data_IF_852209777541
#
_entry.id   IF_852209777541
#
_cell.length_a   1.000
_cell.length_b   1.000
_cell.length_c   1.000
_cell.angle_alpha   90.00
_cell.angle_beta   90.00
_cell.angle_gamma   90.00
#
_symmetry.space_group_name_H-M   'P 1'
#
loop_
_entity.id
_entity.type
_entity.pdbx_description
1 polymer ?
#
# COMPACT_ATOMS: atom_id res chain seq x y z
N UNK A 1 -31.43 -44.38 -55.31
CA UNK A 1 -32.19 -42.99 -54.64
C UNK A 1 -31.08 -42.43 -53.60
N UNK A 2 -30.18 -41.59 -53.48
CA UNK A 2 -29.64 -40.83 -55.09
C UNK A 2 -30.34 -39.17 -55.08
N UNK A 3 -30.46 -38.20 -54.12
CA UNK A 3 -28.99 -37.61 -55.18
C UNK A 3 -28.91 -36.32 -54.38
N UNK A 4 -27.45 -36.15 -53.95
CA UNK A 4 -26.52 -35.17 -54.27
C UNK A 4 -27.19 -34.05 -55.41
N UNK A 5 -26.78 -33.07 -55.33
CA UNK A 5 -26.65 -31.45 -55.39
C UNK A 5 -25.23 -31.05 -55.32
N UNK A 6 -25.08 -31.08 -56.73
CA UNK A 6 -23.55 -30.53 -57.15
C UNK A 6 -24.01 -29.10 -57.08
N UNK A 7 -22.78 -27.98 -56.84
CA UNK A 7 -22.69 -26.95 -57.61
C UNK A 7 -21.55 -26.19 -56.83
N UNK A 8 -19.97 -26.47 -57.89
CA UNK A 8 -18.71 -25.37 -57.67
C UNK A 8 -19.33 -24.52 -58.77
N UNK A 9 -19.26 -22.83 -58.11
CA UNK A 9 -19.01 -21.94 -58.63
C UNK A 9 -18.45 -20.69 -58.10
N UNK A 10 -17.06 -20.68 -58.74
CA UNK A 10 -16.20 -19.10 -58.60
C UNK A 10 -16.31 -18.01 -58.23
N UNK A 11 -14.86 -17.95 -57.81
CA UNK A 11 -14.35 -16.33 -58.15
C UNK A 11 -15.09 -15.36 -56.57
N UNK A 12 -13.84 -14.66 -56.96
CA UNK A 12 -13.69 -13.71 -55.90
C UNK A 12 -12.17 -13.21 -54.97
N UNK A 13 -11.39 -12.95 -56.03
CA UNK A 13 -10.20 -12.50 -55.94
C UNK A 13 -10.03 -11.27 -55.02
N UNK A 14 -10.18 -10.85 -53.71
CA UNK A 14 -9.42 -9.88 -52.92
C UNK A 14 -8.16 -9.80 -52.78
N UNK A 15 -6.89 -9.11 -53.15
CA UNK A 15 -6.11 -9.20 -52.97
C UNK A 15 -5.72 -7.85 -52.38
N UNK A 16 -5.18 -7.53 -50.73
CA UNK A 16 -5.34 -7.09 -50.21
C UNK A 16 -4.02 -6.72 -50.26
N UNK A 17 -3.34 -5.38 -50.37
CA UNK A 17 -1.86 -4.67 -50.23
C UNK A 17 -1.55 -4.91 -49.02
N UNK A 18 -0.37 -5.10 -48.58
CA UNK A 18 0.29 -4.74 -47.13
C UNK A 18 0.28 -3.38 -47.04
N UNK A 19 -0.53 -2.72 -46.16
CA UNK A 19 -0.44 -1.96 -45.61
C UNK A 19 1.09 -1.69 -44.84
N UNK A 20 1.44 -0.87 -44.76
CA UNK A 20 2.65 -0.46 -44.06
C UNK A 20 1.99 0.25 -42.66
N UNK A 21 2.03 -0.60 -41.41
CA UNK A 21 1.41 -0.54 -40.49
C UNK A 21 2.62 -0.13 -39.71
N UNK A 22 2.74 1.10 -39.02
CA UNK A 22 3.69 1.65 -37.77
C UNK A 22 3.88 0.58 -36.58
N UNK A 23 4.37 -0.45 -37.06
CA UNK A 23 4.65 -1.57 -36.08
C UNK A 23 4.78 -0.95 -34.34
N UNK A 24 3.70 -0.42 -33.54
CA UNK A 24 4.01 -0.09 -32.07
C UNK A 24 4.33 -2.20 -31.83
N UNK A 25 5.59 -1.41 -31.39
CA UNK A 25 6.50 -3.46 -30.69
C UNK A 25 5.08 -3.58 -29.76
N UNK A 26 4.49 -4.82 -30.03
CA UNK A 26 3.90 -5.46 -29.31
C UNK A 26 4.15 -5.91 -27.73
N UNK A 27 4.36 -5.29 -26.41
CA UNK A 27 5.49 -5.47 -25.58
C UNK A 27 4.99 -7.21 -25.65
N UNK A 28 6.12 -7.79 -25.28
CA UNK A 28 6.28 -9.34 -24.92
C UNK A 28 5.24 -9.02 -23.58
N UNK A 29 4.72 -10.99 -23.45
CA UNK A 29 3.70 -10.96 -22.72
C UNK A 29 4.26 -10.98 -20.81
N UNK A 30 5.72 -11.57 -21.22
CA UNK A 30 6.41 -11.42 -19.54
C UNK A 30 6.63 -9.84 -19.21
N UNK A 31 6.60 -8.72 -20.31
CA UNK A 31 6.38 -7.35 -19.91
C UNK A 31 5.13 -6.94 -19.56
N UNK A 32 4.16 -7.65 -19.83
CA UNK A 32 3.09 -6.74 -19.34
C UNK A 32 2.49 -7.59 -18.24
N UNK A 33 2.64 -8.93 -18.04
CA UNK A 33 2.60 -9.54 -16.44
C UNK A 33 4.03 -10.76 -15.94
N UNK A 34 4.33 -9.20 -14.73
CA UNK A 34 4.93 -9.30 -14.37
C UNK A 34 4.37 -9.73 -12.83
N UNK A 35 5.33 -11.10 -12.77
CA UNK A 35 5.44 -11.08 -11.06
C UNK A 35 5.91 -10.27 -10.06
N UNK A 36 5.73 -10.07 -8.92
CA UNK A 36 5.83 -8.55 -8.17
C UNK A 36 6.48 -9.07 -6.68
N UNK A 37 7.63 -8.72 -6.11
CA UNK A 37 7.46 -9.34 -5.10
C UNK A 37 6.57 -8.19 -3.76
N UNK A 38 6.27 -8.63 -2.50
CA UNK A 38 5.44 -8.14 -1.56
C UNK A 38 5.86 -6.28 -1.47
N UNK A 39 7.04 -5.98 -1.43
CA UNK A 39 7.73 -5.31 -0.94
C UNK A 39 7.29 -4.43 -2.47
N UNK A 40 7.88 -4.49 -3.18
CA UNK A 40 7.64 -4.38 -4.94
C UNK A 40 6.38 -3.34 -5.28
N UNK A 41 5.45 -4.60 -4.41
CA UNK A 41 3.90 -4.28 -4.74
C UNK A 41 3.77 -2.75 -4.01
N UNK A 42 4.37 -2.95 -2.82
CA UNK A 42 3.74 -1.56 -1.83
C UNK A 42 4.23 -0.59 -2.30
N UNK A 43 5.61 -0.56 -3.00
CA UNK A 43 6.26 0.79 -3.32
C UNK A 43 5.81 1.37 -4.81
N UNK A 44 5.07 0.18 -5.38
CA UNK A 44 4.40 0.58 -7.08
C UNK A 44 3.18 1.13 -6.41
N UNK A 45 2.32 0.81 -5.32
CA UNK A 45 0.99 0.84 -5.27
C UNK A 45 0.38 1.33 -3.99
N UNK A 46 0.99 2.16 -3.58
CA UNK A 46 1.61 2.75 -1.95
C UNK A 46 -0.34 3.23 -1.46
N UNK A 47 -0.94 3.79 -2.28
CA UNK A 47 -2.50 4.08 -2.60
C UNK A 47 -3.47 2.51 -1.75
N UNK A 48 -2.94 1.27 -2.00
CA UNK A 48 -3.78 0.57 -1.96
C UNK A 48 -3.23 0.16 -0.32
N UNK A 49 -2.29 0.50 0.09
CA UNK A 49 -1.84 -0.07 1.61
C UNK A 49 -2.24 1.18 3.10
N UNK A 50 -1.54 2.48 2.42
CA UNK A 50 -1.33 3.23 3.21
C UNK A 50 -2.64 4.53 2.97
N UNK A 51 -3.29 4.46 1.65
CA UNK A 51 -4.21 5.55 0.88
C UNK A 51 -3.05 6.69 0.44
N UNK A 52 -3.81 7.69 -0.80
CA UNK A 52 -3.71 8.41 -1.20
C UNK A 52 -1.51 9.37 -1.31
N UNK A 53 -0.86 9.29 -1.87
CA UNK A 53 0.22 9.86 -1.34
C UNK A 53 0.32 10.94 -2.46
N UNK A 54 -0.83 11.71 -2.82
CA UNK A 54 -1.03 13.21 -3.11
C UNK A 54 -1.99 14.10 -2.18
N UNK A 55 -1.87 15.06 -2.02
CA UNK A 55 -2.47 15.77 -1.03
C UNK A 55 -4.04 15.81 -1.91
N UNK A 56 -4.76 15.89 -0.48
CA UNK A 56 -6.31 16.29 -0.47
C UNK A 56 -6.74 17.43 0.04
N UNK A 57 -8.02 18.21 0.04
CA UNK A 57 -8.85 18.76 0.69
C UNK A 57 -10.12 18.24 1.19
N UNK A 58 -10.05 18.08 2.68
CA UNK A 58 -11.10 17.26 3.40
C UNK A 58 -11.46 18.27 4.57
N UNK A 59 -12.89 18.13 4.87
CA UNK A 59 -13.06 18.72 6.25
C UNK A 59 -12.83 17.95 6.97
N UNK A 60 -12.25 18.17 7.53
CA UNK A 60 -11.60 17.56 9.28
C UNK A 60 -11.90 18.15 10.72
N UNK A 61 -11.91 17.12 11.44
CA UNK A 61 -12.08 17.42 12.92
C UNK A 61 -10.25 18.10 13.52
N UNK A 62 -10.47 19.47 13.78
CA UNK A 62 -8.95 19.62 14.70
C UNK A 62 -9.37 20.47 15.43
N UNK A 63 -8.01 19.76 16.68
CA UNK A 63 -8.10 20.58 18.05
C UNK A 63 -7.31 21.76 18.04
N UNK A 64 -7.79 22.49 18.49
CA UNK A 64 -7.30 24.19 19.23
C UNK A 64 -7.69 24.52 20.56
N UNK A 65 -6.21 25.10 20.22
CA UNK A 65 -6.50 25.00 22.02
C UNK A 65 -6.75 26.17 22.83
N UNK A 66 -7.84 27.43 21.77
CA UNK A 66 -8.19 28.30 22.52
C UNK A 66 -10.07 28.16 22.18
N UNK A 67 -10.38 27.24 21.27
CA UNK A 67 -11.60 26.93 21.07
C UNK A 67 -12.41 25.41 21.14
N UNK A 68 -11.31 24.58 21.39
CA UNK A 68 -11.33 23.17 21.32
C UNK A 68 -11.39 23.11 20.24
N UNK A 69 -12.44 21.77 19.70
CA UNK A 69 -12.43 20.53 18.09
C UNK A 69 -12.87 21.58 17.35
N UNK A 70 -12.76 21.91 16.16
CA UNK A 70 -12.90 22.80 15.10
C UNK A 70 -13.57 21.78 13.50
N UNK A 71 -14.61 21.69 13.05
CA UNK A 71 -14.31 21.13 11.79
C UNK A 71 -14.31 22.38 10.88
N UNK A 72 -12.88 21.60 9.89
CA UNK A 72 -12.35 22.52 8.93
C UNK A 72 -11.89 22.30 8.21
N UNK A 73 -12.07 22.39 6.81
CA UNK A 73 -10.83 22.25 5.47
C UNK A 73 -9.60 22.18 5.64
N UNK A 74 -9.05 21.11 5.77
CA UNK A 74 -7.47 20.74 5.51
C UNK A 74 -7.15 19.93 4.34
N UNK A 75 -5.56 20.70 3.82
CA UNK A 75 -5.09 19.79 2.76
C UNK A 75 -3.84 18.83 3.36
N UNK A 76 -3.83 17.66 3.34
CA UNK A 76 -3.10 16.69 3.90
C UNK A 76 -2.64 15.66 2.81
N UNK A 77 -1.91 15.04 3.26
CA UNK A 77 -1.31 13.79 2.11
C UNK A 77 -1.86 12.45 3.06
N UNK A 78 -2.95 11.57 2.62
CA UNK A 78 -3.66 10.94 3.23
C UNK A 78 -2.21 9.67 4.16
N UNK A 79 -1.68 8.99 2.92
CA UNK A 79 -0.68 8.38 3.18
C UNK A 79 0.10 8.63 4.53
N UNK A 80 1.06 9.83 4.23
CA UNK A 80 1.33 10.32 5.47
C UNK A 80 0.71 10.33 7.15
N UNK A 81 -0.54 10.67 6.86
CA UNK A 81 -1.42 10.70 8.51
C UNK A 81 -1.62 9.33 8.65
N UNK A 82 -2.19 8.16 8.12
CA UNK A 82 -2.15 6.04 8.01
C UNK A 82 -0.50 5.91 8.45
N UNK A 83 0.60 6.07 8.00
CA UNK A 83 1.79 5.82 8.66
C UNK A 83 1.71 6.28 9.82
N UNK A 84 1.60 7.45 10.55
CA UNK A 84 1.76 7.85 11.96
C UNK A 84 0.47 7.44 12.60
N UNK A 85 -0.85 7.20 11.92
CA UNK A 85 -1.80 6.68 12.94
C UNK A 85 -1.50 5.30 13.12
N UNK A 86 -1.20 4.50 12.34
CA UNK A 86 -0.01 2.86 12.64
C UNK A 86 0.25 2.75 13.53
N UNK A 87 1.41 3.67 13.56
CA UNK A 87 2.48 3.94 14.77
C UNK A 87 1.67 3.51 16.08
N UNK A 88 0.78 4.93 16.18
CA UNK A 88 0.48 5.40 17.43
C UNK A 88 -0.91 4.47 17.87
N UNK A 89 -1.30 3.90 16.53
CA UNK A 89 -2.72 2.65 17.42
C UNK A 89 -1.79 1.29 17.74
N UNK A 90 -0.56 1.29 17.28
CA UNK A 90 0.63 0.04 18.01
C UNK A 90 0.55 0.21 19.39
N UNK A 91 1.17 1.93 19.28
CA UNK A 91 1.55 2.22 20.94
C UNK A 91 0.37 1.95 21.70
N UNK A 92 -0.90 2.60 21.40
CA UNK A 92 -2.59 1.94 21.95
C UNK A 92 -2.48 0.86 22.55
N UNK A 93 -2.57 -0.22 21.69
CA UNK A 93 -2.73 -1.47 21.80
C UNK A 93 -1.72 -2.16 22.70
N UNK A 94 -0.60 -1.41 23.09
CA UNK A 94 0.06 -2.02 24.26
C UNK A 94 -0.55 -1.51 25.73
N UNK A 95 -1.54 -0.96 25.81
CA UNK A 95 -2.41 -0.81 26.91
C UNK A 95 -3.59 -2.17 27.02
N UNK A 96 -3.70 -3.05 26.12
CA UNK A 96 -4.44 -3.82 25.78
C UNK A 96 -3.60 -5.19 26.76
N UNK A 97 -2.10 -5.38 26.27
CA UNK A 97 -1.00 -6.20 26.07
C UNK A 97 -0.59 -6.15 27.37
N UNK A 98 -0.67 -4.76 28.15
CA UNK A 98 -0.23 -4.53 30.05
C UNK A 98 -1.47 -3.50 30.47
N UNK A 99 -2.12 -3.67 30.57
CA UNK A 99 -3.08 -2.95 31.35
C UNK A 99 -2.80 -2.17 32.60
N UNK A 100 -2.20 -2.69 33.16
CA UNK A 100 -1.29 -2.48 34.38
C UNK A 100 0.10 -1.48 34.57
N UNK A 101 1.13 -2.08 33.90
CA UNK A 101 2.01 -1.37 33.48
C UNK A 101 2.39 -0.27 32.49
N UNK A 102 1.38 -0.15 31.36
CA UNK A 102 1.16 0.79 30.70
C UNK A 102 -0.10 1.86 31.06
N UNK A 103 0.81 3.31 31.21
CA UNK A 103 0.06 4.30 31.48
C UNK A 103 0.58 5.92 31.00
N UNK A 104 1.34 5.65 29.98
CA UNK A 104 1.62 6.98 28.86
C UNK A 104 1.90 6.58 27.71
N UNK A 105 1.67 7.12 26.88
CA UNK A 105 1.99 7.71 25.28
C UNK A 105 2.68 8.95 25.11
N UNK A 106 3.52 9.24 24.62
CA UNK A 106 4.43 10.79 24.41
C UNK A 106 4.55 10.51 22.63
N UNK A 107 4.13 11.69 22.08
CA UNK A 107 4.25 12.27 20.82
C UNK A 107 5.37 13.50 21.00
N UNK A 108 6.52 13.43 20.29
CA UNK A 108 6.93 14.01 20.48
C UNK A 108 7.59 14.68 18.20
N UNK A 109 6.69 15.76 17.74
CA UNK A 109 6.72 16.16 16.61
C UNK A 109 7.88 17.36 16.13
N UNK A 110 9.07 16.69 15.12
CA UNK A 110 9.61 18.21 14.64
C UNK A 110 9.76 18.45 13.11
N UNK A 111 8.60 19.08 13.03
CA UNK A 111 8.67 19.86 11.57
C UNK A 111 10.43 19.91 11.07
N UNK A 112 11.05 20.43 11.52
CA UNK A 112 12.30 21.49 11.02
C UNK A 112 13.06 19.89 10.66
N UNK A 113 13.10 19.48 11.42
CA UNK A 113 13.81 17.74 11.28
C UNK A 113 13.33 17.07 10.48
N UNK A 114 11.37 17.05 10.65
CA UNK A 114 10.92 15.75 9.65
C UNK A 114 11.14 14.84 10.71
N UNK A 115 11.10 14.71 11.95
CA UNK A 115 11.26 13.81 12.75
C UNK A 115 9.78 13.53 13.41
N UNK A 116 9.17 12.09 13.66
CA UNK A 116 8.14 11.84 14.80
C UNK A 116 8.64 10.87 15.49
N UNK A 117 8.53 10.77 17.09
CA UNK A 117 8.95 10.19 18.08
C UNK A 117 7.46 9.80 18.40
N UNK A 118 7.26 8.22 18.70
CA UNK A 118 5.88 7.85 19.03
C UNK A 118 6.80 7.26 20.35
N UNK A 119 6.10 7.24 21.78
CA UNK A 119 6.58 6.64 22.92
C UNK A 119 5.94 5.67 23.78
N UNK A 120 5.98 4.85 24.10
CA UNK A 120 4.68 4.42 25.12
C UNK A 120 5.84 3.48 26.35
N UNK A 121 5.54 3.72 27.63
CA UNK A 121 6.04 2.84 28.75
C UNK A 121 4.85 1.56 28.50
N UNK A 122 5.39 0.68 29.65
CA UNK A 122 4.76 -0.74 30.26
C UNK A 122 5.80 -1.62 29.14
N UNK A 123 5.27 -2.78 29.25
CA UNK A 123 6.07 -3.95 28.42
C UNK A 123 6.94 -3.89 27.00
N UNK A 124 7.76 -3.85 26.72
CA UNK A 124 8.13 -3.49 25.48
C UNK A 124 8.53 -4.73 24.91
N UNK A 125 8.85 -4.86 23.86
CA UNK A 125 9.52 -6.04 22.85
C UNK A 125 10.36 -6.68 23.27
N UNK A 126 10.36 -8.42 23.65
CA UNK A 126 11.63 -8.91 24.12
C UNK A 126 12.35 -8.63 23.01
N UNK A 127 14.06 -8.43 23.53
CA UNK A 127 15.06 -8.52 22.75
C UNK A 127 15.60 -10.11 23.07
N UNK A 128 15.28 -10.97 22.23
CA UNK A 128 15.44 -12.35 22.21
C UNK A 128 15.75 -12.76 20.73
N UNK A 129 16.45 -13.79 20.64
CA UNK A 129 16.69 -14.35 19.02
C UNK A 129 15.23 -15.25 19.19
N UNK A 130 14.43 -14.91 17.71
CA UNK A 130 13.53 -16.19 17.53
C UNK A 130 13.91 -17.39 17.56
N UNK A 131 13.65 -18.55 18.15
CA UNK A 131 14.72 -19.95 17.21
C UNK A 131 14.73 -20.21 16.22
N UNK A 132 13.20 -19.80 15.48
CA UNK A 132 12.89 -20.75 14.05
C UNK A 132 13.38 -19.38 13.14
N UNK A 133 12.66 -18.72 12.99
CA UNK A 133 13.51 -17.34 11.86
C UNK A 133 14.99 -16.94 12.11
N UNK A 134 15.68 -17.57 13.13
CA UNK A 134 16.78 -16.95 13.34
C UNK A 134 17.34 -15.75 13.17
N UNK A 135 16.69 -14.64 14.08
CA UNK A 135 16.69 -13.56 14.16
C UNK A 135 15.78 -13.15 15.29
N UNK A 136 16.28 -11.75 15.86
CA UNK A 136 15.67 -10.84 16.78
C UNK A 136 14.91 -10.36 17.04
N UNK A 137 13.54 -11.16 17.46
CA UNK A 137 12.20 -10.22 17.87
C UNK A 137 11.49 -9.09 17.45
N UNK A 138 12.34 -8.26 17.62
CA UNK A 138 12.67 -6.39 17.18
C UNK A 138 12.20 -6.62 15.42
N UNK A 139 13.63 -7.29 14.85
CA UNK A 139 14.22 -7.46 13.70
C UNK A 139 12.74 -7.94 12.97
N UNK A 140 12.18 -9.08 13.37
CA UNK A 140 11.02 -10.17 12.68
C UNK A 140 9.59 -9.11 12.62
N UNK A 141 9.17 -8.48 14.09
CA UNK A 141 8.26 -7.65 13.69
C UNK A 141 8.23 -6.43 13.12
N UNK A 142 9.16 -5.63 12.91
CA UNK A 142 9.58 -4.47 12.03
C UNK A 142 9.98 -4.36 10.86
N UNK A 143 10.98 -5.46 10.75
CA UNK A 143 11.87 -5.45 9.63
C UNK A 143 11.14 -6.41 8.42
N UNK A 144 9.85 -7.16 9.19
CA UNK A 144 9.73 -8.35 7.91
C UNK A 144 8.46 -7.99 7.62
N UNK A 145 8.24 -8.17 6.43
CA UNK A 145 6.17 -7.97 6.24
C UNK A 145 5.22 -9.42 6.40
N UNK A 146 4.80 -9.85 6.86
CA UNK A 146 3.80 -10.95 7.19
C UNK A 146 3.05 -11.14 5.70
N UNK A 147 3.55 -12.01 5.14
CA UNK A 147 2.09 -12.77 3.83
C UNK A 147 1.45 -13.17 4.65
N UNK A 148 0.02 -12.87 4.57
CA UNK A 148 -0.92 -13.55 5.18
C UNK A 148 -1.29 -14.51 3.53
#
# INVERSE_FOLDING_TARGET
MSSDDSMSDSDGSFQTKPSKGNTKKKLSVERIYQKKTQLEHILLRPDTYIGSVERETKQMWVYNEDTGMELRDISYVPGLYKIFDEVLVNAADNKQRDPKGMSCIRIDIDPEKNEIMIFNNGKGIPVIEHKDEKMFVPTLIFGHLYDS
#
